data_IF_172943976359
#
_entry.id   IF_172943976359
#
_cell.length_a   1.000
_cell.length_b   1.000
_cell.length_c   1.000
_cell.angle_alpha   90.00
_cell.angle_beta   90.00
_cell.angle_gamma   90.00
#
_symmetry.space_group_name_H-M   'P 1'
#
loop_
_entity.id
_entity.type
_entity.pdbx_description
1 polymer ?
#
# COMPACT_ATOMS: atom_id res chain seq x y z
N UNK A 1 -1.96 9.99 8.60
CA UNK A 1 -0.62 10.80 7.56
C UNK A 1 0.20 9.95 7.91
N UNK A 2 1.19 10.52 6.31
CA UNK A 2 1.91 9.76 5.77
C UNK A 2 3.11 10.82 6.17
N UNK A 3 4.59 10.57 5.96
CA UNK A 3 6.07 10.67 6.15
C UNK A 3 6.98 10.53 5.53
N UNK A 4 7.41 11.37 4.77
CA UNK A 4 8.53 10.36 3.56
C UNK A 4 10.03 10.61 4.72
N UNK A 5 10.77 9.39 4.77
CA UNK A 5 12.44 9.91 5.35
C UNK A 5 13.19 10.08 4.95
N UNK A 6 12.84 9.66 3.70
CA UNK A 6 13.69 10.36 2.23
C UNK A 6 13.67 11.96 2.11
N UNK A 7 12.45 13.09 2.20
CA UNK A 7 12.56 14.30 1.87
C UNK A 7 12.50 15.06 3.28
N UNK A 8 12.11 14.27 4.37
CA UNK A 8 11.81 15.21 5.89
C UNK A 8 10.22 15.85 5.41
N UNK A 9 9.47 15.28 4.71
CA UNK A 9 7.88 15.67 4.70
C UNK A 9 6.64 15.03 4.62
N UNK A 10 5.67 15.65 4.95
CA UNK A 10 4.66 15.15 5.16
C UNK A 10 3.64 14.91 3.67
N UNK A 11 3.25 13.95 3.16
CA UNK A 11 2.73 13.48 1.74
C UNK A 11 1.11 13.97 2.08
N UNK A 12 0.85 15.17 1.14
CA UNK A 12 -0.20 15.34 1.01
C UNK A 12 -1.46 15.17 -0.16
N UNK A 13 -0.58 14.24 -0.99
CA UNK A 13 -1.29 13.48 -2.49
C UNK A 13 -0.52 12.24 -2.69
N UNK A 14 -1.43 11.41 -3.33
CA UNK A 14 -1.81 10.22 -3.51
C UNK A 14 -0.61 10.45 -5.35
N UNK A 15 0.34 10.10 -4.88
CA UNK A 15 0.94 9.24 -6.55
C UNK A 15 -0.08 8.62 -7.38
N UNK A 16 0.56 8.96 -8.49
CA UNK A 16 -0.13 8.01 -10.14
C UNK A 16 -1.63 8.16 -9.02
N UNK A 17 -2.48 9.80 -8.71
CA UNK A 17 -4.08 9.42 -8.47
C UNK A 17 -4.46 9.40 -9.98
N UNK A 18 -4.22 9.63 -10.77
CA UNK A 18 -5.51 8.84 -12.32
C UNK A 18 -5.35 7.84 -12.64
N UNK A 19 -4.01 6.86 -12.54
CA UNK A 19 -4.31 5.48 -12.62
C UNK A 19 -5.03 4.76 -11.16
N UNK A 20 -4.80 5.64 -10.19
CA UNK A 20 -5.88 4.61 -9.00
C UNK A 20 -7.07 4.90 -8.75
N UNK A 21 -7.62 6.61 -9.55
CA UNK A 21 -9.03 6.82 -9.63
C UNK A 21 -9.51 5.72 -10.75
N UNK A 22 -9.00 5.44 -11.71
CA UNK A 22 -9.67 4.62 -12.94
C UNK A 22 -9.70 3.48 -12.29
N UNK A 23 -8.22 2.54 -12.01
CA UNK A 23 -8.65 1.33 -11.19
C UNK A 23 -9.34 1.08 -10.64
N UNK A 24 -9.86 2.18 -9.20
CA UNK A 24 -10.71 2.20 -8.26
C UNK A 24 -12.28 2.08 -9.07
N UNK A 25 -12.55 2.71 -9.97
CA UNK A 25 -13.77 2.78 -10.91
C UNK A 25 -14.18 0.94 -11.18
N UNK A 26 -13.68 -0.07 -11.29
CA UNK A 26 -13.30 -1.18 -11.87
C UNK A 26 -13.15 -2.28 -10.59
N UNK A 27 -13.45 -1.81 -8.94
CA UNK A 27 -13.40 -2.61 -7.75
C UNK A 27 -15.23 -2.55 -7.36
N UNK A 28 -15.32 -3.37 -6.47
CA UNK A 28 -16.73 -2.94 -6.10
C UNK A 28 -16.62 -2.50 -4.33
N UNK A 29 -17.11 -1.69 -3.77
CA UNK A 29 -17.11 -1.23 -2.47
C UNK A 29 -17.31 -2.67 -1.27
N UNK A 30 -17.23 -3.51 -2.01
CA UNK A 30 -17.33 -4.73 -0.48
C UNK A 30 -16.20 -4.94 -0.73
N UNK A 31 -15.40 -5.23 -2.14
CA UNK A 31 -14.19 -6.07 -2.16
C UNK A 31 -13.38 -5.13 -1.75
N UNK A 32 -13.17 -3.89 -2.35
CA UNK A 32 -12.50 -3.15 -1.50
C UNK A 32 -12.21 -3.33 0.18
N UNK A 33 -13.11 -3.32 0.75
CA UNK A 33 -13.52 -2.68 2.10
C UNK A 33 -12.88 -4.12 2.75
N UNK A 34 -13.09 -5.17 2.33
CA UNK A 34 -12.10 -6.85 2.32
C UNK A 34 -10.52 -6.36 2.35
N UNK A 35 -10.37 -5.32 1.50
CA UNK A 35 -8.91 -5.45 1.00
C UNK A 35 -8.24 -4.43 2.33
N UNK A 36 -9.00 -3.67 2.87
CA UNK A 36 -8.89 -2.42 3.44
C UNK A 36 -8.51 -3.54 4.97
N UNK A 37 -9.91 -3.87 5.49
CA UNK A 37 -9.85 -4.80 6.41
C UNK A 37 -8.73 -6.03 6.66
N UNK A 38 -8.20 -6.45 5.78
CA UNK A 38 -7.26 -7.26 5.59
C UNK A 38 -5.73 -6.57 5.71
N UNK A 39 -5.52 -5.30 5.58
CA UNK A 39 -4.48 -5.00 5.30
C UNK A 39 -4.21 -4.17 7.03
N UNK A 40 -5.29 -3.82 7.50
CA UNK A 40 -5.36 -3.14 8.87
C UNK A 40 -5.06 -4.00 9.66
N UNK A 41 -5.22 -5.22 9.55
CA UNK A 41 -5.13 -6.64 10.48
C UNK A 41 -3.20 -7.38 10.09
N UNK A 42 -2.80 -7.00 9.18
CA UNK A 42 -1.33 -7.09 8.94
C UNK A 42 -0.99 -6.09 9.16
N UNK A 43 -1.16 -4.93 9.11
CA UNK A 43 -0.52 -3.04 9.62
C UNK A 43 -0.39 -3.24 11.19
N UNK A 44 -1.73 -3.95 11.98
CA UNK A 44 -1.53 -3.72 13.12
C UNK A 44 -0.56 -4.69 13.99
N UNK A 45 -0.64 -5.94 13.53
CA UNK A 45 0.29 -7.23 13.66
C UNK A 45 2.11 -6.75 13.49
N UNK A 46 2.11 -5.74 12.73
CA UNK A 46 3.62 -5.93 12.16
C UNK A 46 4.20 -4.40 12.17
N UNK A 47 5.29 -4.36 12.64
CA UNK A 47 6.03 -2.95 13.44
C UNK A 47 6.56 -2.49 12.20
N UNK A 48 7.29 -3.31 10.89
CA UNK A 48 7.51 -2.85 9.82
C UNK A 48 6.66 -3.65 8.64
N UNK A 49 5.97 -2.68 7.49
CA UNK A 49 5.35 -3.73 6.63
C UNK A 49 5.53 -3.46 5.03
N UNK A 50 5.78 -3.77 4.65
CA UNK A 50 7.04 -3.62 3.19
C UNK A 50 5.50 -4.32 1.84
N UNK A 51 5.38 -3.18 1.35
CA UNK A 51 4.11 -3.78 0.12
C UNK A 51 4.01 -5.06 -0.60
N UNK A 52 5.45 -5.06 -1.25
CA UNK A 52 5.74 -5.78 -2.11
C UNK A 52 6.04 -7.82 -1.83
N UNK A 53 5.68 -7.53 0.26
CA UNK A 53 5.76 -9.05 0.74
C UNK A 53 4.35 -9.77 1.15
N UNK A 54 3.41 -8.29 1.13
CA UNK A 54 1.76 -8.06 2.03
C UNK A 54 1.30 -9.08 1.02
N UNK A 55 1.29 -9.24 -0.56
CA UNK A 55 0.03 -9.74 -0.65
C UNK A 55 0.51 -11.04 -1.86
N UNK A 56 1.97 -11.61 -1.34
CA UNK A 56 2.05 -12.74 -2.06
C UNK A 56 2.60 -12.87 -3.70
N UNK A 57 2.77 -13.98 -4.60
CA UNK A 57 3.16 -14.23 -5.67
C UNK A 57 2.26 -14.44 -6.63
N UNK A 58 0.81 -14.97 -5.54
CA UNK A 58 -0.31 -15.92 -6.24
C UNK A 58 -1.45 -15.10 -5.49
N UNK A 59 -2.20 -14.29 -6.55
CA UNK A 59 -3.31 -13.80 -6.08
C UNK A 59 -4.75 -14.63 -6.18
N UNK A 60 -5.05 -15.59 -6.85
CA UNK A 60 -6.04 -15.98 -7.37
C UNK A 60 -6.61 -16.82 -5.91
N UNK A 61 -7.99 -16.39 -5.96
CA UNK A 61 -8.78 -16.90 -4.96
C UNK A 61 -8.14 -16.28 -3.52
N UNK A 62 -7.83 -14.82 -3.92
CA UNK A 62 -7.39 -14.05 -2.36
C UNK A 62 -7.95 -12.87 -2.24
N UNK A 63 -8.35 -12.16 -1.45
CA UNK A 63 -8.38 -10.89 -1.42
C UNK A 63 -8.22 -10.02 -2.54
N UNK A 64 -6.90 -10.06 -2.72
CA UNK A 64 -6.23 -9.21 -3.44
C UNK A 64 -6.67 -9.48 -5.17
N UNK A 65 -7.27 -10.76 -5.46
CA UNK A 65 -7.91 -10.78 -7.06
C UNK A 65 -8.81 -10.34 -7.94
N UNK A 66 -9.16 -9.05 -6.43
CA UNK A 66 -10.18 -8.11 -7.40
C UNK A 66 -9.38 -6.96 -7.87
N UNK A 67 -8.30 -6.22 -7.47
CA UNK A 67 -7.01 -5.54 -7.77
C UNK A 67 -6.57 -5.75 -8.87
N UNK A 68 -6.56 -7.32 -9.04
CA UNK A 68 -5.65 -8.04 -10.64
C UNK A 68 -6.95 -7.70 -11.79
N UNK A 69 -8.11 -8.25 -11.43
CA UNK A 69 -9.39 -7.83 -12.04
C UNK A 69 -9.50 -6.34 -12.72
N UNK A 70 -9.37 -5.53 -11.84
CA UNK A 70 -9.73 -4.01 -11.66
C UNK A 70 -8.53 -3.67 -12.60
N UNK A 71 -7.22 -3.94 -13.00
CA UNK A 71 -6.17 -3.44 -13.65
C UNK A 71 -6.63 -4.37 -15.32
N UNK A 72 -7.25 -5.35 -15.52
CA UNK A 72 -7.39 -5.50 -16.65
C UNK A 72 -6.57 -7.13 -16.68
N UNK A 73 -6.49 -7.46 -16.20
CA UNK A 73 -5.06 -8.57 -15.95
C UNK A 73 -3.75 -8.88 -15.81
N UNK A 74 -3.12 -7.30 -15.96
CA UNK A 74 -2.36 -7.32 -15.74
C UNK A 74 -1.32 -7.04 -14.46
N UNK A 75 -0.36 -8.01 -13.75
CA UNK A 75 0.29 -8.22 -13.21
C UNK A 75 1.26 -6.95 -12.46
N UNK A 76 1.78 -6.45 -13.60
CA UNK A 76 2.55 -4.60 -12.89
C UNK A 76 1.26 -3.64 -12.80
N UNK A 77 0.52 -3.37 -13.28
CA UNK A 77 -0.57 -2.49 -13.03
C UNK A 77 -1.16 -2.89 -11.51
N UNK A 78 -1.19 -4.39 -11.27
CA UNK A 78 -1.83 -4.60 -10.62
C UNK A 78 -1.28 -4.72 -8.69
N UNK A 79 -0.23 -4.73 -9.06
CA UNK A 79 1.20 -4.91 -8.35
C UNK A 79 1.31 -3.29 -7.80
N UNK A 80 1.33 -2.09 -8.60
CA UNK A 80 1.74 -0.57 -8.38
C UNK A 80 0.06 -0.24 -7.51
N UNK A 81 -0.74 -1.05 -8.13
CA UNK A 81 -2.53 -0.46 -7.83
C UNK A 81 -2.70 -1.05 -5.99
N UNK A 82 -1.88 -2.05 -5.74
CA UNK A 82 -2.03 -2.75 -4.17
C UNK A 82 -1.38 -1.43 -3.36
N UNK A 83 0.41 -1.05 -4.06
CA UNK A 83 1.29 -0.06 -3.73
C UNK A 83 0.44 0.93 -3.30
N UNK A 84 -0.52 1.88 -4.21
CA UNK A 84 -1.05 2.84 -4.15
C UNK A 84 -2.46 2.54 -2.96
N UNK A 85 -3.12 1.62 -3.01
CA UNK A 85 -4.03 1.41 -1.99
C UNK A 85 -3.51 1.32 -0.57
N UNK A 86 -2.62 0.75 -0.18
CA UNK A 86 -1.68 0.98 0.80
C UNK A 86 -1.25 2.14 1.56
N UNK A 87 -0.66 2.84 0.23
CA UNK A 87 -0.32 4.09 0.66
C UNK A 87 -1.18 5.04 0.70
N UNK A 88 -2.55 4.89 0.03
CA UNK A 88 -3.67 6.02 0.32
C UNK A 88 -3.92 5.66 1.50
N UNK A 89 -4.19 4.53 1.84
CA UNK A 89 -4.90 3.68 3.41
C UNK A 89 -3.58 4.93 4.52
N UNK A 90 -2.67 4.56 4.13
CA UNK A 90 -1.90 4.78 5.51
C UNK A 90 -1.29 6.41 5.80
N UNK A 91 -2.22 7.05 4.69
CA UNK A 91 -1.84 8.61 4.62
C UNK A 91 -3.31 8.79 4.63
N UNK A 92 -4.39 8.71 5.11
CA UNK A 92 -5.62 8.62 5.53
C UNK A 92 -5.65 8.46 7.29
N UNK A 93 -5.34 7.26 7.30
CA UNK A 93 -5.28 6.97 8.65
C UNK A 93 -5.18 7.84 9.85
N UNK A 94 -5.93 8.10 10.58
CA UNK A 94 -5.74 9.06 11.68
C UNK A 94 -5.23 8.73 13.23
N UNK A 95 -5.11 7.62 13.11
CA UNK A 95 -4.10 7.03 14.78
C UNK A 95 -3.37 6.95 14.67
N UNK A 96 -2.27 7.46 13.81
CA UNK A 96 -1.04 7.33 13.92
C UNK A 96 -0.13 8.87 12.61
N UNK A 97 1.19 8.89 13.21
CA UNK A 97 1.72 9.03 11.40
C UNK A 97 2.13 7.77 11.32
N UNK A 98 2.72 7.92 10.26
CA UNK A 98 3.55 6.66 9.39
C UNK A 98 4.66 6.67 8.66
N UNK A 99 5.68 7.00 8.81
CA UNK A 99 7.27 6.83 7.98
C UNK A 99 6.74 5.76 6.94
N UNK A 100 7.36 5.99 5.47
CA UNK A 100 7.79 5.15 4.67
C UNK A 100 9.08 5.87 3.97
N UNK A 101 9.57 4.74 3.15
CA UNK A 101 10.98 4.64 2.15
C UNK A 101 11.07 3.84 1.68
N UNK A 102 12.83 3.51 1.18
CA UNK A 102 13.14 2.98 0.02
C UNK A 102 14.19 2.19 0.60
N UNK A 103 14.46 0.69 0.73
CA UNK A 103 14.90 -0.14 1.45
C UNK A 103 15.84 -1.26 0.56
N UNK A 104 16.72 -1.70 1.57
CA UNK A 104 17.78 -3.25 1.10
C UNK A 104 17.26 -4.17 1.85
N UNK A 105 17.73 -5.40 0.98
CA UNK A 105 17.79 -6.80 2.48
C UNK A 105 18.55 -7.28 1.97
N UNK A 106 20.07 -7.67 2.51
CA UNK A 106 21.40 -8.32 2.16
C UNK A 106 22.04 -7.99 1.24
N UNK A 107 21.76 -6.03 0.87
CA UNK A 107 22.24 -5.44 -0.29
C UNK A 107 21.58 -5.53 -1.84
N UNK A 108 20.22 -6.08 -1.82
CA UNK A 108 19.24 -6.16 -3.07
C UNK A 108 18.17 -5.43 -2.59
N UNK A 109 18.41 -4.17 -3.37
CA UNK A 109 16.65 -3.38 -3.15
C UNK A 109 15.57 -3.96 -3.26
N UNK A 110 15.10 -3.74 -2.02
CA UNK A 110 13.31 -3.86 -2.37
C UNK A 110 12.48 -3.12 -2.92
N UNK A 111 11.57 -4.18 -4.07
CA UNK A 111 10.62 -3.66 -5.02
C UNK A 111 9.75 -2.84 -3.99
N UNK A 112 8.90 -3.15 -3.45
CA UNK A 112 7.84 -2.57 -2.65
C UNK A 112 8.30 -0.92 -1.46
N UNK A 113 7.48 -0.21 -1.65
CA UNK A 113 8.07 0.78 -0.18
C UNK A 113 7.83 -0.09 1.31
N UNK A 114 8.28 0.44 1.73
CA UNK A 114 8.61 0.13 3.63
C UNK A 114 8.06 0.97 4.67
N UNK A 115 6.99 0.45 5.26
CA UNK A 115 6.10 1.57 6.40
C UNK A 115 6.50 1.01 8.09
N UNK A 116 6.33 2.00 8.51
CA UNK A 116 6.26 1.96 10.11
C UNK A 116 5.86 2.98 10.62
N UNK A 117 5.30 2.92 12.09
CA UNK A 117 4.81 3.86 12.84
C UNK A 117 6.05 4.42 13.45
N UNK A 118 5.98 6.04 12.92
CA UNK A 118 6.71 6.98 14.08
C UNK A 118 6.32 7.52 15.31
N UNK A 119 7.18 7.13 15.97
CA UNK A 119 6.82 7.16 17.93
C UNK A 119 7.59 8.44 18.27
N UNK A 120 8.07 9.18 17.53
CA UNK A 120 8.68 10.92 17.40
C UNK A 120 8.36 11.48 16.40
N UNK A 121 7.10 12.00 16.78
CA UNK A 121 6.27 13.06 15.32
C UNK A 121 7.13 14.19 15.06
N UNK A 122 7.74 13.92 13.67
CA UNK A 122 8.59 15.25 12.90
C UNK A 122 8.52 16.26 12.77
#
# INVERSE_FOLDING_TARGET
>A
MLYSVETGKYVKKLPHKRDFDRWMKNISAPDYQKIIDTLDEKIDAADINTSSWMPGNDWTGTVYEPLYHACGNNKEASGLFFGLVLFNHLMERKDAVWGFGRYEKDGIPIKGMTYFRLKNIP
#
